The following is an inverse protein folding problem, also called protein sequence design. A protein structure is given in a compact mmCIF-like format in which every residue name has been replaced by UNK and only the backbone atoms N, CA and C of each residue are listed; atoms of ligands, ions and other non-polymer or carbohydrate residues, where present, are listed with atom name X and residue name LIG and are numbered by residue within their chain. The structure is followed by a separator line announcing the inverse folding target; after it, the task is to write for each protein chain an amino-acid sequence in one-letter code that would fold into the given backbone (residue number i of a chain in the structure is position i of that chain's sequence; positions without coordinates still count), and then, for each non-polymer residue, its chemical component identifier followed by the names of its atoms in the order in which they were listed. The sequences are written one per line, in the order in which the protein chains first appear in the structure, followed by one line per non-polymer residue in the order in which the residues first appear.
data_IF_290056281139
#
_entry.id   IF_290056281139
#
_cell.length_a   1.000
_cell.length_b   1.000
_cell.length_c   1.000
_cell.angle_alpha   90.00
_cell.angle_beta   90.00
_cell.angle_gamma   90.00
#
_symmetry.space_group_name_H-M   'P 1'
#
loop_
_entity.id
_entity.type
_entity.pdbx_description
1 polymer ?
#
# COMPACT_ATOMS: atom_id res chain seq x y z
N UNK A 1 -2.61 -11.62 -0.02
CA UNK A 1 -3.34 -12.02 1.22
C UNK A 1 -2.19 -11.37 1.96
N UNK A 2 -0.37 -11.13 2.07
CA UNK A 2 -0.13 -10.97 3.03
C UNK A 2 -0.40 -9.33 3.69
N UNK A 3 -0.20 -8.74 3.27
CA UNK A 3 -0.39 -7.09 3.20
C UNK A 3 -1.74 -7.07 3.64
N UNK A 4 -2.76 -7.81 3.57
CA UNK A 4 -4.04 -7.44 4.01
C UNK A 4 -4.41 -8.29 5.47
N UNK A 5 -3.28 -8.94 5.54
CA UNK A 5 -3.00 -9.69 7.00
C UNK A 5 -2.38 -8.54 8.11
N UNK A 6 -1.31 -7.80 7.55
CA UNK A 6 -0.76 -6.84 7.97
C UNK A 6 -1.84 -5.14 8.44
N UNK A 7 -2.86 -5.07 7.17
CA UNK A 7 -4.04 -4.25 7.06
C UNK A 7 -4.80 -4.71 8.63
N UNK A 8 -4.97 -6.16 8.52
CA UNK A 8 -6.07 -6.43 9.77
C UNK A 8 -5.13 -6.59 10.91
N UNK A 9 -3.87 -6.96 11.10
CA UNK A 9 -3.19 -6.59 12.33
C UNK A 9 -3.27 -5.07 12.89
N UNK A 10 -3.08 -4.06 12.07
CA UNK A 10 -3.03 -3.06 12.29
C UNK A 10 -4.30 -1.84 12.55
N UNK A 11 -5.69 -2.71 12.42
CA UNK A 11 -6.71 -2.55 12.49
C UNK A 11 -7.49 -2.66 13.96
N UNK A 12 -7.23 -4.17 13.96
CA UNK A 12 -7.18 -4.63 15.78
C UNK A 12 -6.02 -4.92 16.67
N UNK A 13 -5.18 -4.72 16.33
CA UNK A 13 -4.10 -5.13 17.25
C UNK A 13 -2.93 -3.47 17.12
N UNK A 14 -2.82 -2.82 16.87
CA UNK A 14 -1.77 -2.27 16.87
C UNK A 14 -1.51 -1.29 17.93
N UNK A 15 -2.40 -1.55 18.83
CA UNK A 15 -2.98 -0.37 19.62
C UNK A 15 -2.77 0.88 19.43
N UNK A 16 -2.87 1.38 18.03
CA UNK A 16 -2.83 2.86 18.21
C UNK A 16 -4.08 3.44 17.94
N UNK A 17 -4.65 4.38 18.62
CA UNK A 17 -6.19 5.25 19.16
C UNK A 17 -6.53 5.52 17.67
N UNK A 18 -7.77 5.54 17.11
CA UNK A 18 -7.84 6.58 16.28
C UNK A 18 -7.15 5.53 14.93
N UNK A 19 -6.89 4.58 14.56
CA UNK A 19 -5.73 4.09 13.28
C UNK A 19 -6.25 3.85 12.49
N UNK A 20 -5.72 4.70 11.23
CA UNK A 20 -6.44 4.85 9.77
C UNK A 20 -5.46 3.96 8.96
N UNK A 21 -6.41 2.77 8.28
CA UNK A 21 -5.22 1.60 7.33
C UNK A 21 -6.10 2.19 6.04
N UNK A 22 -5.28 2.51 5.02
CA UNK A 22 -5.59 2.82 3.46
C UNK A 22 -5.21 1.50 2.81
N UNK A 23 -6.61 1.40 1.81
CA UNK A 23 -5.99 0.15 0.56
C UNK A 23 -6.27 1.00 -0.65
N UNK A 24 -5.04 1.60 -1.43
CA UNK A 24 -5.07 2.41 -2.61
C UNK A 24 -4.88 1.94 -3.38
N UNK A 25 -5.14 2.51 -5.06
CA UNK A 25 -4.78 2.31 -6.25
C UNK A 25 -5.68 3.12 -7.19
N UNK A 26 -4.92 3.38 -8.18
CA UNK A 26 -5.46 4.15 -9.46
C UNK A 26 -7.10 4.38 -9.62
N UNK A 27 -7.54 2.91 -9.66
CA UNK A 27 -8.97 3.35 -9.47
C UNK A 27 -10.04 2.78 -8.10
N UNK A 28 -10.58 3.06 -7.88
CA UNK A 28 -11.53 2.75 -6.46
C UNK A 28 -12.12 0.60 -6.71
N UNK A 29 -12.06 0.40 -7.45
CA UNK A 29 -12.53 -0.97 -7.96
C UNK A 29 -10.77 -1.85 -7.58
N UNK A 30 -9.72 -1.60 -8.31
CA UNK A 30 -8.51 -2.20 -8.03
C UNK A 30 -8.27 -1.49 -6.60
N UNK A 31 -8.43 -0.48 -5.83
CA UNK A 31 -8.36 -0.56 -4.17
C UNK A 31 -8.98 -1.54 -3.48
N UNK A 32 -10.58 -1.97 -3.91
CA UNK A 32 -11.46 -2.87 -3.07
C UNK A 32 -10.55 -4.32 -3.44
N UNK A 33 -9.99 -4.52 -4.48
CA UNK A 33 -9.40 -5.80 -4.61
C UNK A 33 -8.81 -6.35 -3.29
N UNK A 34 -7.50 -5.71 -2.12
CA UNK A 34 -7.06 -5.93 -1.32
C UNK A 34 -7.79 -5.45 -0.04
N UNK A 35 -9.10 -4.39 -0.15
CA UNK A 35 -9.97 -4.40 0.92
C UNK A 35 -10.70 -5.66 1.03
N UNK A 36 -11.48 -6.41 0.02
CA UNK A 36 -12.18 -7.40 0.54
C UNK A 36 -11.66 -8.64 0.42
N UNK A 37 -10.19 -8.72 0.89
CA UNK A 37 -9.54 -9.55 1.54
C UNK A 37 -9.69 -9.24 2.64
N UNK A 38 -9.29 -8.08 3.51
CA UNK A 38 -9.43 -7.61 4.60
C UNK A 38 -10.85 -8.12 5.34
N UNK A 39 -11.96 -7.58 4.20
CA UNK A 39 -13.13 -7.44 5.27
C UNK A 39 -13.79 -9.29 4.92
N UNK A 40 -13.26 -9.94 4.03
CA UNK A 40 -13.57 -11.30 4.22
C UNK A 40 -12.84 -12.21 5.43
N UNK A 41 -11.76 -11.73 5.56
CA UNK A 41 -11.25 -11.52 7.07
C UNK A 41 -11.53 -11.81 8.31
N UNK A 42 -12.37 -10.57 7.89
CA UNK A 42 -13.27 -10.13 9.17
C UNK A 42 -14.41 -10.42 9.85
N UNK A 43 -15.11 -10.37 7.96
CA UNK A 43 -16.62 -11.16 8.50
C UNK A 43 -16.24 -12.94 8.54
N UNK A 44 -15.21 -13.40 8.55
CA UNK A 44 -15.03 -15.18 8.34
C UNK A 44 -14.91 -15.12 10.00
N UNK A 45 -14.15 -14.33 10.70
CA UNK A 45 -14.02 -14.48 12.25
C UNK A 45 -15.27 -13.70 12.81
N UNK A 46 -15.62 -14.72 14.13
CA UNK A 46 -16.59 -14.17 15.04
C UNK A 46 -16.09 -12.73 15.99
N UNK A 47 -14.94 -13.33 16.46
CA UNK A 47 -14.14 -12.08 17.45
C UNK A 47 -13.76 -10.98 16.90
N UNK A 48 -13.81 -10.65 15.68
CA UNK A 48 -13.71 -9.74 14.77
C UNK A 48 -14.34 -9.08 14.37
N UNK A 49 -15.58 -9.39 13.78
CA UNK A 49 -16.73 -9.68 13.07
C UNK A 49 -18.10 -8.86 14.48
N UNK A 50 -17.46 -9.37 16.07
CA UNK A 50 -18.83 -8.71 16.45
C UNK A 50 -18.17 -7.37 17.39
N UNK A 51 -16.69 -7.23 16.99
CA UNK A 51 -16.49 -5.78 17.42
C UNK A 51 -16.10 -4.71 15.94
N UNK A 52 -16.01 -4.89 14.84
CA UNK A 52 -15.90 -4.31 13.64
C UNK A 52 -17.84 -4.05 13.33
N UNK A 53 -17.52 -2.63 12.77
CA UNK A 53 -18.90 -2.20 11.73
C UNK A 53 -18.43 -2.38 10.32
N UNK A 54 -18.90 -3.39 9.60
CA UNK A 54 -18.32 -3.24 8.10
C UNK A 54 -19.64 -2.93 7.46
N UNK A 55 -18.60 -2.01 6.43
CA UNK A 55 -19.41 -1.00 5.54
C UNK A 55 -19.22 -1.69 3.57
N UNK A 56 -19.82 -1.21 3.17
CA UNK A 56 -18.86 -1.44 1.18
C UNK A 56 -17.81 -0.82 1.33
N UNK A 57 -16.85 0.05 1.51
CA UNK A 57 -15.43 0.79 0.93
C UNK A 57 -14.83 1.06 2.88
N UNK A 58 -15.41 0.62 4.22
CA UNK A 58 -15.07 0.91 5.10
C UNK A 58 -14.97 -0.18 6.20
N UNK A 59 -14.08 -0.39 7.20
CA UNK A 59 -13.96 -1.34 8.09
C UNK A 59 -14.12 -0.33 8.95
N UNK A 60 -14.69 -0.13 10.51
CA UNK A 60 -14.61 0.72 11.61
C UNK A 60 -14.41 -0.34 12.55
N UNK A 61 -13.68 -0.22 13.68
CA UNK A 61 -13.68 -0.70 14.90
C UNK A 61 -13.89 0.43 16.14
N UNK A 62 -15.15 0.72 16.69
CA UNK A 62 -15.45 1.98 17.34
C UNK A 62 -15.20 1.72 18.79
N UNK A 63 -14.72 1.31 19.63
CA UNK A 63 -13.85 1.04 20.74
C UNK A 63 -12.53 1.60 20.27
N UNK A 64 -12.44 1.68 19.29
CA UNK A 64 -10.38 2.42 19.31
C UNK A 64 -10.50 3.63 18.47
N UNK A 65 -11.59 3.85 17.81
CA UNK A 65 -11.62 4.87 16.10
C UNK A 65 -10.86 4.23 15.22
N UNK A 66 -10.65 2.98 15.24
CA UNK A 66 -9.78 2.64 14.09
C UNK A 66 -10.46 2.32 13.02
N UNK A 67 -10.17 2.94 11.77
CA UNK A 67 -10.97 2.29 10.71
C UNK A 67 -9.91 1.91 8.82
N UNK A 68 -10.57 1.09 8.35
CA UNK A 68 -9.52 0.57 7.23
C UNK A 68 -10.46 1.17 5.75
N UNK A 69 -10.01 2.23 5.15
CA UNK A 69 -10.95 3.22 4.08
C UNK A 69 -10.38 2.23 2.97
N UNK A 70 -11.14 2.32 1.51
CA UNK A 70 -10.94 2.31 -0.15
C UNK A 70 -10.13 4.06 -0.36
N UNK A 71 -9.27 3.96 -0.68
CA UNK A 71 -8.93 5.51 -1.70
C UNK A 71 -8.67 5.44 -3.03
N UNK A 72 -8.60 6.38 -3.73
CA UNK A 72 -8.18 5.75 -5.21
C UNK A 72 -7.65 7.65 -5.63
N UNK A 73 -7.05 7.52 -6.91
CA UNK A 73 -6.38 8.60 -7.08
C UNK A 73 -7.41 9.39 -8.09
N UNK A 74 -8.83 8.77 -8.90
CA UNK A 74 -10.00 9.45 -9.13
C UNK A 74 -10.59 10.14 -8.33
N UNK A 75 -10.48 10.13 -6.77
CA UNK A 75 -11.48 11.05 -5.60
C UNK A 75 -10.77 12.05 -5.44
N UNK A 76 -11.48 12.74 -4.62
CA UNK A 76 -10.76 14.17 -4.04
C UNK A 76 -10.09 14.10 -3.12
N UNK A 77 -8.26 13.89 -2.93
CA UNK A 77 -7.87 14.40 -1.92
C UNK A 77 -8.14 14.25 -0.66
N UNK A 78 -8.02 13.73 0.37
CA UNK A 78 -8.59 13.87 1.66
C UNK A 78 -7.10 14.44 1.94
N UNK A 79 -7.18 15.33 2.34
CA UNK A 79 -6.13 16.12 3.19
C UNK A 79 -6.80 16.23 4.86
N UNK A 80 -5.93 15.57 5.27
CA UNK A 80 -5.43 15.55 6.79
C UNK A 80 -5.55 14.03 7.23
N UNK A 81 -5.07 12.88 6.25
CA UNK A 81 -4.98 11.75 6.21
C UNK A 81 -4.06 11.06 7.15
N UNK A 82 -3.81 10.40 8.28
CA UNK A 82 -2.73 9.99 9.62
C UNK A 82 -2.35 8.65 9.46
N UNK A 83 -2.19 7.81 8.76
CA UNK A 83 -2.17 6.84 8.31
C UNK A 83 -1.35 5.90 8.87
N UNK A 84 -1.43 4.79 9.65
CA UNK A 84 -0.72 4.00 10.22
C UNK A 84 -0.02 2.95 9.42
N UNK A 85 -1.04 2.29 8.20
CA UNK A 85 -0.58 1.60 7.38
C UNK A 85 -1.54 1.52 5.85
N UNK A 86 -0.75 2.05 5.07
CA UNK A 86 -1.41 2.41 3.55
C UNK A 86 -0.52 0.94 2.55
N UNK A 87 -1.17 0.38 2.37
CA UNK A 87 -1.17 -0.34 0.71
C UNK A 87 -1.51 0.24 -0.72
N UNK A 88 -0.59 0.67 -1.27
CA UNK A 88 -0.78 1.17 -2.74
C UNK A 88 -0.56 0.20 -3.40
N UNK A 89 -1.73 -0.34 -4.45
CA UNK A 89 -1.18 -1.60 -5.16
C UNK A 89 -1.48 -0.79 -6.87
N UNK A 90 -0.60 -1.15 -7.20
CA UNK A 90 -0.57 -1.23 -9.09
C UNK A 90 0.65 0.27 -9.22
N UNK A 91 1.26 0.81 -8.33
CA UNK A 91 1.72 2.29 -7.97
C UNK A 91 2.09 2.38 -9.68
N UNK A 92 2.63 1.72 -10.92
CA UNK A 92 2.89 1.97 -12.08
C UNK A 92 1.39 2.99 -12.89
N UNK A 93 0.52 2.48 -12.67
CA UNK A 93 -0.69 2.78 -12.97
C UNK A 93 -1.56 4.31 -12.36
N UNK A 94 -1.00 4.68 -11.60
CA UNK A 94 -1.35 5.82 -10.64
C UNK A 94 -1.22 7.19 -11.67
N UNK A 95 -2.09 8.25 -12.13
CA UNK A 95 -1.44 9.24 -13.05
C UNK A 95 -1.00 10.02 -12.49
N UNK A 96 -0.29 10.19 -11.24
CA UNK A 96 0.30 11.69 -10.47
C UNK A 96 0.61 10.92 -8.87
N UNK A 97 1.63 11.56 -8.51
CA UNK A 97 2.28 10.99 -7.17
C UNK A 97 1.73 11.49 -5.95
N UNK A 98 0.64 12.50 -6.10
CA UNK A 98 -0.32 13.79 -5.32
C UNK A 98 -0.83 12.43 -4.20
N UNK A 99 -1.39 11.22 -4.25
CA UNK A 99 -1.93 10.92 -3.60
C UNK A 99 -0.76 10.03 -2.22
N UNK A 100 -0.19 9.18 -3.00
CA UNK A 100 1.39 8.58 -1.69
C UNK A 100 1.97 9.75 -0.91
N UNK A 101 2.20 10.76 -1.75
CA UNK A 101 2.79 11.96 -1.13
C UNK A 101 1.74 12.53 0.32
N UNK A 102 0.67 12.57 -0.49
CA UNK A 102 -0.02 13.00 0.99
C UNK A 102 -0.29 11.91 1.92
N UNK A 103 -0.34 10.57 1.31
CA UNK A 103 -0.39 9.44 2.63
C UNK A 103 1.43 9.74 3.17
N UNK A 104 2.03 9.77 2.75
CA UNK A 104 3.47 9.88 3.31
C UNK A 104 3.76 10.99 4.50
N UNK A 105 3.27 12.33 3.69
CA UNK A 105 2.99 13.59 4.31
C UNK A 105 2.30 13.51 5.81
N UNK A 106 1.13 12.72 5.60
CA UNK A 106 0.26 12.38 6.81
C UNK A 106 0.70 11.09 7.62
N UNK A 107 1.56 10.27 7.52
CA UNK A 107 2.13 9.37 7.75
C UNK A 107 3.28 10.09 9.23
N UNK A 108 3.79 11.22 8.98
CA UNK A 108 5.03 11.85 9.65
C UNK A 108 3.91 12.31 11.61
N UNK A 109 2.56 12.30 11.33
CA UNK A 109 1.78 12.08 12.47
C UNK A 109 1.85 10.99 13.42
N UNK A 110 1.99 9.83 12.73
CA UNK A 110 2.25 8.75 13.51
C UNK A 110 3.57 8.51 14.11
N UNK A 111 3.44 8.01 15.45
CA UNK A 111 5.21 7.24 16.08
C UNK A 111 5.65 6.06 15.17
N UNK A 112 4.70 5.39 14.45
CA UNK A 112 5.45 4.32 13.25
C UNK A 112 4.24 4.03 12.50
N UNK A 113 4.53 4.28 11.39
CA UNK A 113 3.69 4.27 10.05
C UNK A 113 4.18 3.50 9.29
N UNK A 114 3.61 2.84 8.03
CA UNK A 114 3.64 1.99 7.27
C UNK A 114 3.61 2.12 5.65
N UNK A 115 4.06 2.88 4.90
CA UNK A 115 3.37 2.99 3.53
C UNK A 115 4.38 1.77 2.46
N UNK A 116 3.87 0.87 1.75
CA UNK A 116 3.82 -0.38 0.98
C UNK A 116 3.26 0.25 -0.36
N UNK A 117 4.34 -0.08 -1.04
CA UNK A 117 3.92 -0.24 -2.39
C UNK A 117 3.79 -1.64 -3.26
N UNK A 118 2.92 -2.12 -4.07
CA UNK A 118 2.97 -3.55 -4.65
C UNK A 118 2.95 -2.80 -6.18
N UNK A 119 3.60 -3.52 -7.07
CA UNK A 119 3.56 -3.32 -8.07
C UNK A 119 4.48 -4.03 -9.14
N UNK A 120 4.30 -4.15 -10.70
CA UNK A 120 4.57 -4.35 -11.83
C UNK A 120 5.47 -3.51 -11.70
N UNK A 121 6.25 -4.03 -13.25
CA UNK A 121 7.63 -3.10 -13.70
C UNK A 121 6.37 -1.91 -14.69
N UNK A 122 6.20 -0.88 -14.86
CA UNK A 122 5.75 0.11 -15.36
C UNK A 122 6.38 0.22 -16.69
N UNK A 123 5.23 0.87 -17.96
CA UNK A 123 6.12 1.63 -18.87
C UNK A 123 6.18 2.90 -18.53
N UNK A 124 7.36 3.64 -18.94
CA UNK A 124 7.62 4.91 -18.83
C UNK A 124 9.12 5.80 -17.60
N UNK A 125 9.42 6.41 -18.14
CA UNK A 125 10.34 7.12 -17.19
C UNK A 125 10.11 8.23 -16.71
N UNK A 126 8.65 8.67 -16.90
CA UNK A 126 8.10 9.85 -15.97
C UNK A 126 6.44 9.73 -15.03
N UNK A 127 6.60 8.68 -14.42
CA UNK A 127 6.04 7.63 -13.66
C UNK A 127 6.34 8.04 -12.36
N UNK A 128 4.89 8.15 -11.10
CA UNK A 128 5.33 7.94 -9.87
C UNK A 128 6.46 6.72 -9.45
N UNK A 129 6.32 5.31 -10.32
CA UNK A 129 6.80 4.33 -9.85
C UNK A 129 8.68 4.63 -10.39
N UNK A 130 8.46 5.20 -11.37
CA UNK A 130 9.95 5.78 -11.95
C UNK A 130 10.71 6.59 -10.81
N UNK A 131 10.18 7.67 -9.85
CA UNK A 131 10.67 8.03 -9.10
C UNK A 131 10.86 7.21 -7.92
N UNK A 132 10.15 6.40 -7.43
CA UNK A 132 10.52 5.71 -6.42
C UNK A 132 11.89 4.23 -6.62
N UNK A 133 11.55 4.09 -7.68
CA UNK A 133 12.65 3.06 -8.47
C UNK A 133 14.35 3.63 -8.23
N UNK A 134 14.18 5.61 -9.22
CA UNK A 134 15.20 5.73 -8.95
C UNK A 134 15.80 6.30 -7.59
N UNK A 135 14.79 6.90 -6.51
CA UNK A 135 15.77 6.89 -4.90
C UNK A 135 16.04 5.24 -4.74
N UNK A 136 15.22 3.93 -4.85
CA UNK A 136 15.87 2.95 -4.39
C UNK A 136 17.20 2.96 -4.90
N UNK A 137 17.65 3.23 -5.90
CA UNK A 137 18.59 2.99 -6.99
C UNK A 137 19.52 3.81 -5.78
N UNK A 138 19.32 4.99 -5.65
CA UNK A 138 20.34 5.64 -4.54
C UNK A 138 20.63 5.11 -3.32
N UNK A 139 19.57 4.66 -2.40
CA UNK A 139 19.52 3.95 -1.41
C UNK A 139 19.95 2.63 -1.34
N UNK A 140 20.20 2.01 -2.31
CA UNK A 140 21.10 0.91 -2.54
C UNK A 140 22.79 1.15 -3.06
N UNK A 141 22.93 2.40 -3.79
CA UNK A 141 23.94 2.48 -3.87
C UNK A 141 24.98 3.26 -2.85
N UNK A 142 24.05 3.68 -1.22
CA UNK A 142 24.83 4.12 -0.64
C UNK A 142 25.29 5.71 -0.42
N UNK A 143 24.33 6.63 -2.16
CA UNK A 143 24.28 7.71 -1.98
C UNK A 143 23.37 8.30 -1.21
N UNK A 144 22.25 7.85 -0.56
CA UNK A 144 20.94 8.04 0.57
C UNK A 144 21.15 7.15 1.33
N UNK A 145 21.32 7.49 2.59
CA UNK A 145 21.06 6.96 4.21
C UNK A 145 20.05 6.89 4.37
N UNK A 146 18.91 5.85 4.14
CA UNK A 146 17.63 6.39 4.65
C UNK A 146 17.37 4.71 5.80
N UNK A 147 17.72 4.68 6.32
CA UNK A 147 17.27 2.95 7.35
C UNK A 147 16.16 2.89 7.56
N UNK A 148 14.78 3.34 7.09
CA UNK A 148 13.55 3.40 6.82
C UNK A 148 13.09 2.75 5.69
N UNK A 149 13.86 2.79 4.24
CA UNK A 149 13.32 2.53 3.13
C UNK A 149 13.85 1.20 3.23
N UNK A 150 12.89 0.48 2.59
CA UNK A 150 13.24 -1.24 2.30
C UNK A 150 13.20 -1.12 1.03
N UNK A 151 13.15 -2.09 0.05
CA UNK A 151 12.71 -2.63 -1.03
C UNK A 151 13.23 -4.35 -1.43
N UNK A 152 12.46 -4.87 -2.38
CA UNK A 152 12.62 -6.32 -2.80
C UNK A 152 11.97 -6.14 -4.10
N UNK A 153 13.06 -6.10 -5.48
CA UNK A 153 12.66 -6.66 -6.15
C UNK A 153 13.48 -6.85 -7.11
N UNK A 154 13.17 -7.89 -8.19
CA UNK A 154 13.88 -8.78 -9.28
C UNK A 154 13.85 -8.98 -10.80
N UNK A 155 14.51 -7.28 -11.14
CA UNK A 155 14.00 -6.75 -12.66
C UNK A 155 14.99 -7.80 -13.59
N UNK A 156 14.34 -8.41 -14.65
CA UNK A 156 15.30 -8.92 -15.77
C UNK A 156 16.85 -8.62 -16.06
N UNK A 157 17.67 -9.22 -16.64
CA UNK A 157 19.05 -8.72 -16.99
C UNK A 157 18.10 -7.19 -18.29
N UNK A 158 18.77 -6.25 -18.65
CA UNK A 158 18.42 -5.18 -19.13
C UNK A 158 18.26 -5.51 -20.82
N UNK A 159 19.25 -6.99 -21.53
CA UNK A 159 18.88 -7.36 -22.88
C UNK A 159 18.29 -8.99 -22.48
N UNK A 160 17.54 -9.17 -21.67
CA UNK A 160 16.67 -10.36 -21.76
C UNK A 160 15.42 -10.40 -22.61
N UNK A 161 15.86 -11.55 -23.20
CA UNK A 161 14.67 -12.11 -24.00
C UNK A 161 13.34 -12.41 -23.33
N UNK A 162 12.73 -11.29 -23.27
CA UNK A 162 11.08 -11.70 -22.76
C UNK A 162 10.29 -12.92 -23.08
N UNK A 163 10.81 -13.74 -24.41
CA UNK A 163 9.96 -14.60 -24.88
C UNK A 163 10.70 -16.07 -24.06
N UNK A 164 12.06 -15.76 -23.72
CA UNK A 164 12.53 -16.94 -23.17
C UNK A 164 12.35 -17.87 -22.06
N UNK A 165 11.85 -18.55 -21.63
CA UNK A 165 11.20 -18.99 -20.07
C UNK A 165 12.13 -19.20 -18.87
N UNK A 166 13.41 -18.84 -18.94
CA UNK A 166 14.94 -18.87 -18.77
C UNK A 166 15.07 -17.77 -17.75
N UNK A 167 14.21 -16.53 -18.66
CA UNK A 167 14.17 -14.78 -18.12
C UNK A 167 12.92 -14.93 -17.16
N UNK A 168 11.89 -15.86 -17.40
CA UNK A 168 10.99 -15.49 -16.17
C UNK A 168 11.42 -16.51 -14.66
N UNK A 169 12.39 -17.47 -15.04
CA UNK A 169 12.70 -17.69 -13.93
C UNK A 169 13.47 -17.40 -12.98
N UNK A 170 14.52 -16.18 -13.54
CA UNK A 170 15.16 -14.77 -12.81
C UNK A 170 14.14 -13.95 -12.12
N UNK A 171 13.21 -13.70 -12.92
CA UNK A 171 12.32 -12.41 -11.96
C UNK A 171 11.26 -13.35 -11.18
N UNK A 172 10.71 -14.08 -11.08
CA UNK A 172 10.38 -14.98 -9.85
C UNK A 172 11.13 -15.78 -8.69
#
# INVERSE_FOLDING_TARGET
LLLSGVATWALFASNEPGAEIFTVAASKDQARIVFQNIKGTVEADRDLSDVAEVYKDAIAVPSTGAVCRVLSSDGSLAHGLSPVVSIVDETWCHPTAELYEALLSGSGARRQSLLVHITTAGIGERTPLANLVEYDRRVQAGEVDDETWWSWWKPPPPDADYRDPATWAVAH
#
